data_IF_985394825729
#
_entry.id   IF_985394825729
#
_cell.length_a   1.000
_cell.length_b   1.000
_cell.length_c   1.000
_cell.angle_alpha   90.00
_cell.angle_beta   90.00
_cell.angle_gamma   90.00
#
_symmetry.space_group_name_H-M   'P 1'
#
loop_
_entity.id
_entity.type
_entity.pdbx_description
1 polymer ?
#
# COMPACT_ATOMS: atom_id res chain seq x y z
N UNK A 1 31.73 -4.19 -0.94
CA UNK A 1 30.76 -4.42 0.74
C UNK A 1 30.64 -2.82 1.71
N UNK A 2 31.12 -1.67 1.20
CA UNK A 2 31.24 -0.69 1.61
C UNK A 2 29.65 0.29 1.01
N UNK A 3 29.18 0.05 -0.39
CA UNK A 3 28.45 0.92 -0.78
C UNK A 3 27.06 0.81 -0.39
N UNK A 4 26.73 -0.66 0.46
CA UNK A 4 24.98 -0.78 0.65
C UNK A 4 24.94 -0.29 2.64
N UNK A 5 26.41 -0.21 3.17
CA UNK A 5 26.32 0.40 4.41
C UNK A 5 26.19 1.85 4.33
N UNK A 6 26.95 2.83 3.39
CA UNK A 6 26.56 4.33 3.10
C UNK A 6 25.16 4.36 2.84
N UNK A 7 24.34 3.71 1.49
CA UNK A 7 23.31 3.90 1.43
C UNK A 7 22.15 3.64 2.73
N UNK A 8 22.24 2.66 4.00
CA UNK A 8 21.50 2.74 5.09
C UNK A 8 21.89 4.11 5.63
N UNK A 9 23.06 4.38 5.56
CA UNK A 9 23.29 5.61 6.54
C UNK A 9 22.35 6.98 5.96
N UNK A 10 22.42 7.38 4.61
CA UNK A 10 21.54 8.39 3.64
C UNK A 10 20.28 8.15 4.07
N UNK A 11 19.80 6.91 4.34
CA UNK A 11 17.98 7.08 4.80
C UNK A 11 17.62 6.87 5.76
N UNK A 12 18.92 6.80 7.03
CA UNK A 12 18.92 7.17 8.34
C UNK A 12 18.62 8.61 8.18
N UNK A 13 19.87 9.43 7.86
CA UNK A 13 19.85 10.67 8.25
C UNK A 13 19.04 11.51 7.44
N UNK A 14 17.93 11.16 6.49
CA UNK A 14 16.42 11.35 6.13
C UNK A 14 15.27 11.94 7.01
N UNK A 15 15.45 11.23 8.02
CA UNK A 15 14.67 10.07 8.62
C UNK A 15 14.54 10.58 10.41
N UNK A 16 14.84 12.06 10.56
CA UNK A 16 14.61 12.96 12.01
C UNK A 16 13.25 13.08 11.49
N UNK A 17 12.36 11.94 12.37
CA UNK A 17 11.18 12.17 12.83
C UNK A 17 10.54 13.57 13.59
N UNK A 18 10.83 14.67 12.85
CA UNK A 18 10.07 15.80 13.56
C UNK A 18 9.04 15.88 14.08
N UNK A 19 9.11 16.04 15.63
CA UNK A 19 7.68 15.98 16.47
C UNK A 19 6.54 16.24 15.62
N UNK A 20 5.34 15.67 15.62
CA UNK A 20 4.31 15.93 14.61
C UNK A 20 3.52 16.64 15.19
N UNK A 21 3.62 17.88 14.51
CA UNK A 21 2.55 18.79 14.45
C UNK A 21 0.77 18.11 14.28
N UNK A 22 0.43 19.01 15.97
CA UNK A 22 -1.15 18.43 15.79
C UNK A 22 -2.03 18.98 15.13
N UNK A 23 -2.43 18.85 14.01
CA UNK A 23 -3.33 20.03 13.42
C UNK A 23 -4.67 19.46 13.92
N UNK A 24 -5.80 20.47 13.53
CA UNK A 24 -7.16 20.07 13.43
C UNK A 24 -7.76 18.86 12.63
N UNK A 25 -7.85 17.80 12.17
CA UNK A 25 -8.69 17.46 11.20
C UNK A 25 -10.17 17.97 11.06
N UNK A 26 -10.41 19.33 11.08
CA UNK A 26 -11.37 19.76 10.57
C UNK A 26 -11.15 20.81 9.89
N UNK A 27 -10.46 21.90 10.39
CA UNK A 27 -9.58 22.69 9.39
C UNK A 27 -8.19 23.05 9.78
N UNK A 28 -7.49 22.43 10.04
CA UNK A 28 -5.75 22.50 9.81
C UNK A 28 -5.45 23.25 10.88
N UNK A 29 -6.49 24.14 11.45
CA UNK A 29 -5.81 25.06 12.59
C UNK A 29 -4.45 24.22 13.38
N UNK A 30 -3.65 24.97 13.67
CA UNK A 30 -2.52 24.71 14.86
C UNK A 30 -3.37 25.16 15.90
N UNK A 31 -3.80 25.98 16.18
CA UNK A 31 -4.46 26.53 17.51
C UNK A 31 -5.20 25.49 18.52
N UNK A 32 -4.32 24.56 18.88
CA UNK A 32 -4.82 23.10 19.50
C UNK A 32 -4.81 23.17 20.73
N UNK A 33 -5.70 23.17 21.70
CA UNK A 33 -5.39 22.44 23.47
C UNK A 33 -5.81 21.17 23.92
N UNK A 34 -5.04 20.83 24.40
CA UNK A 34 -5.35 19.86 25.02
C UNK A 34 -6.56 19.82 26.29
N UNK A 35 -7.32 18.86 26.62
CA UNK A 35 -8.38 18.96 27.36
C UNK A 35 -8.64 17.92 28.23
N UNK A 36 -7.81 16.79 28.16
CA UNK A 36 -7.59 15.63 29.17
C UNK A 36 -7.18 14.59 28.53
N UNK A 37 -7.02 13.29 29.34
CA UNK A 37 -7.00 12.36 28.38
C UNK A 37 -7.39 10.87 28.82
N UNK A 38 -7.66 10.61 27.78
CA UNK A 38 -8.69 8.92 27.93
C UNK A 38 -7.94 7.41 27.82
N UNK A 39 -7.69 6.44 28.71
CA UNK A 39 -6.80 5.53 28.17
C UNK A 39 -5.57 5.74 27.10
N UNK A 40 -4.37 6.35 27.68
CA UNK A 40 -3.66 6.89 26.73
C UNK A 40 -3.47 7.75 25.75
N UNK A 41 -4.84 8.04 25.12
CA UNK A 41 -5.21 8.77 24.12
C UNK A 41 -5.79 10.40 24.45
N UNK A 42 -4.73 11.25 24.45
CA UNK A 42 -5.21 12.70 24.62
C UNK A 42 -6.27 13.61 23.48
N UNK A 43 -7.24 14.01 24.48
CA UNK A 43 -8.03 14.90 23.77
C UNK A 43 -7.83 16.34 23.63
N UNK A 44 -8.07 16.80 22.24
CA UNK A 44 -7.54 17.94 21.80
C UNK A 44 -8.62 18.51 21.54
N UNK A 45 -8.84 19.91 21.71
CA UNK A 45 -9.91 20.89 21.15
C UNK A 45 -9.22 21.65 20.40
N UNK A 46 -9.70 22.02 19.08
CA UNK A 46 -9.78 23.32 18.05
C UNK A 46 -10.07 24.29 18.95
N UNK A 47 -9.53 25.76 19.12
CA UNK A 47 -10.40 26.82 19.26
C UNK A 47 -10.47 27.61 17.88
N UNK A 48 -9.97 27.37 17.09
CA UNK A 48 -10.50 28.30 15.99
C UNK A 48 -12.19 27.83 15.35
N UNK A 49 -12.10 26.38 15.82
CA UNK A 49 -13.28 25.87 15.12
C UNK A 49 -14.03 24.99 16.27
N UNK A 50 -14.05 25.03 17.81
CA UNK A 50 -14.16 24.26 18.28
C UNK A 50 -14.79 22.77 18.65
N UNK A 51 -13.94 22.44 17.61
CA UNK A 51 -13.87 20.61 17.18
C UNK A 51 -12.74 20.21 18.55
N UNK A 52 -13.40 18.96 18.80
CA UNK A 52 -12.72 18.11 19.73
C UNK A 52 -12.36 16.85 18.83
N UNK A 53 -11.02 16.61 19.22
CA UNK A 53 -10.50 15.12 18.21
C UNK A 53 -9.46 14.54 19.48
N UNK A 54 -9.27 13.29 19.16
CA UNK A 54 -7.79 12.41 19.55
C UNK A 54 -7.08 12.55 18.98
N UNK A 55 -5.82 12.37 19.00
CA UNK A 55 -4.07 12.66 18.36
C UNK A 55 -4.32 10.98 18.02
N UNK A 56 -4.99 10.75 17.86
CA UNK A 56 -4.87 8.99 16.84
C UNK A 56 -4.87 8.80 15.57
N UNK A 57 -3.61 9.39 14.97
CA UNK A 57 -3.76 9.92 13.54
C UNK A 57 -4.28 8.33 12.80
N UNK A 58 -4.73 8.06 11.75
CA UNK A 58 -5.50 6.61 10.87
C UNK A 58 -5.74 6.09 11.82
N UNK A 59 -5.93 5.93 13.34
CA UNK A 59 -6.33 5.40 14.18
C UNK A 59 -7.50 5.56 15.26
N UNK A 60 -8.74 6.59 14.53
CA UNK A 60 -9.65 7.42 15.19
C UNK A 60 -10.94 6.61 15.61
N UNK A 61 -11.35 6.47 16.46
CA UNK A 61 -12.17 5.72 17.54
C UNK A 61 -11.62 3.88 17.30
N UNK A 62 -10.40 3.58 17.50
CA UNK A 62 -9.88 2.37 17.71
C UNK A 62 -10.25 2.00 19.08
N UNK A 63 -10.04 0.69 19.35
CA UNK A 63 -10.19 0.35 21.09
C UNK A 63 -8.66 -0.24 21.07
N UNK A 64 -7.81 -0.96 19.91
CA UNK A 64 -6.84 -1.44 20.00
C UNK A 64 -5.87 -0.60 19.88
N UNK A 65 -4.67 -0.37 20.73
CA UNK A 65 -3.57 0.38 20.38
C UNK A 65 -2.92 0.24 18.70
N UNK A 66 -2.34 1.77 18.27
CA UNK A 66 -1.66 1.76 17.46
C UNK A 66 -0.85 0.63 16.85
N UNK A 67 -0.05 0.17 17.58
CA UNK A 67 1.13 -0.57 17.98
C UNK A 67 0.26 -1.99 17.36
N UNK A 68 -0.22 -2.58 18.05
CA UNK A 68 -0.86 -3.98 17.23
C UNK A 68 -1.70 -4.06 16.70
N UNK A 69 -2.68 -3.16 16.09
CA UNK A 69 -3.41 -2.69 14.77
C UNK A 69 -1.99 -2.63 13.63
N UNK A 70 -1.04 -1.93 13.54
CA UNK A 70 0.10 -1.87 12.80
C UNK A 70 0.86 -3.34 12.55
N UNK A 71 1.29 -3.89 14.10
CA UNK A 71 1.89 -5.10 13.62
C UNK A 71 0.48 -6.70 13.15
N UNK A 72 -0.31 -6.27 13.42
CA UNK A 72 -1.54 -7.49 12.31
C UNK A 72 -1.52 -7.24 11.12
N UNK A 73 -1.40 -5.67 10.79
CA UNK A 73 -1.75 -5.46 9.29
C UNK A 73 -0.23 -6.04 8.69
N UNK A 74 0.71 -5.37 9.10
CA UNK A 74 2.05 -5.52 8.44
C UNK A 74 2.27 -7.48 8.35
N UNK A 75 1.97 -8.26 9.69
CA UNK A 75 1.53 -9.35 9.09
C UNK A 75 1.31 -10.11 8.45
N UNK A 76 -0.13 -9.70 7.87
CA UNK A 76 -0.84 -9.55 6.62
C UNK A 76 -0.20 -9.80 5.98
N UNK A 77 0.26 -8.36 5.44
CA UNK A 77 0.78 -7.37 4.10
C UNK A 77 2.61 -8.46 3.57
N UNK A 78 3.76 -8.86 4.61
CA UNK A 78 4.53 -9.98 4.52
C UNK A 78 4.59 -11.48 3.93
N UNK A 79 2.59 -11.38 3.73
CA UNK A 79 1.80 -12.69 3.50
C UNK A 79 1.51 -13.47 4.37
N UNK A 80 1.32 -13.33 5.46
CA UNK A 80 0.88 -14.54 6.61
C UNK A 80 -0.51 -14.51 6.07
N UNK A 81 -1.36 -15.59 5.67
CA UNK A 81 -3.08 -16.12 6.08
C UNK A 81 -3.41 -15.11 7.18
N UNK A 82 -5.03 -14.87 7.08
CA UNK A 82 -5.21 -13.83 8.22
C UNK A 82 -5.28 -15.19 9.57
N UNK A 83 -5.70 -16.84 9.98
CA UNK A 83 -5.86 -17.48 10.30
C UNK A 83 -4.36 -17.83 11.24
N UNK A 84 -3.26 -17.64 9.84
CA UNK A 84 -1.94 -17.87 10.65
C UNK A 84 -1.83 -17.02 11.65
N UNK A 85 -1.96 -15.47 11.12
CA UNK A 85 -1.98 -14.43 11.62
C UNK A 85 -2.79 -14.58 13.00
N UNK A 86 -3.53 -14.39 12.92
CA UNK A 86 -4.80 -14.85 14.86
C UNK A 86 -3.75 -15.88 15.00
N UNK A 87 -3.29 -16.76 14.50
CA UNK A 87 -2.29 -18.22 15.85
C UNK A 87 -1.09 -17.38 16.34
N UNK A 88 -0.13 -16.37 15.31
CA UNK A 88 0.58 -15.89 15.85
C UNK A 88 0.48 -14.68 16.90
N UNK A 89 -0.42 -14.11 16.52
CA UNK A 89 -0.81 -12.91 17.36
C UNK A 89 -1.40 -13.45 19.04
N UNK A 90 -2.17 -14.44 19.41
CA UNK A 90 -2.64 -15.12 20.57
C UNK A 90 -1.70 -15.73 21.21
N UNK A 91 -0.11 -16.59 20.12
CA UNK A 91 0.72 -16.73 21.11
C UNK A 91 1.73 -15.86 21.80
N UNK A 92 1.78 -14.71 21.02
CA UNK A 92 2.57 -13.61 22.03
C UNK A 92 1.68 -12.21 22.71
N UNK A 93 0.27 -11.91 22.34
CA UNK A 93 0.07 -10.44 23.13
C UNK A 93 -1.53 -10.51 23.09
N UNK A 94 -2.17 -11.02 21.71
CA UNK A 94 -4.11 -10.41 22.10
C UNK A 94 -4.66 -11.47 21.03
N UNK A 95 -5.64 -11.55 21.88
CA UNK A 95 -6.77 -12.66 21.42
C UNK A 95 -7.97 -11.62 20.84
N UNK A 96 -7.33 -11.60 19.48
CA UNK A 96 -8.17 -10.38 17.99
C UNK A 96 -8.91 -12.27 17.18
N UNK A 97 -9.49 -11.28 16.97
CA UNK A 97 -10.61 -12.45 16.04
C UNK A 97 -9.92 -11.98 14.51
N UNK A 98 -10.39 -12.76 13.73
CA UNK A 98 -9.91 -13.25 12.33
C UNK A 98 -10.70 -11.89 11.18
N UNK A 99 -12.00 -11.26 11.53
CA UNK A 99 -12.64 -10.78 11.04
C UNK A 99 -12.06 -9.06 11.02
N UNK A 100 -11.51 -9.04 12.57
CA UNK A 100 -11.46 -8.04 12.61
C UNK A 100 -9.75 -7.63 11.99
N UNK A 101 -8.99 -8.35 12.01
CA UNK A 101 -7.87 -7.92 10.90
C UNK A 101 -8.29 -8.07 9.79
N UNK A 102 -8.98 -8.69 9.22
CA UNK A 102 -9.83 -8.58 7.75
C UNK A 102 -10.00 -7.04 7.72
N UNK A 103 -10.31 -6.71 8.35
CA UNK A 103 -11.43 -5.21 8.72
C UNK A 103 -9.92 -4.35 8.33
N UNK A 104 -9.44 -4.39 9.29
CA UNK A 104 -7.95 -3.30 9.20
C UNK A 104 -7.11 -3.64 7.98
N UNK A 105 -6.72 -4.98 8.10
CA UNK A 105 -6.00 -5.41 6.57
C UNK A 105 -6.79 -4.17 5.45
N UNK A 106 -7.86 -4.54 5.09
CA UNK A 106 -8.82 -4.02 4.01
C UNK A 106 -9.01 -2.60 3.98
N UNK A 107 -9.06 -2.20 5.53
CA UNK A 107 -9.52 -0.25 5.08
C UNK A 107 -7.54 0.18 4.90
N UNK A 108 -6.66 -0.08 6.15
CA UNK A 108 -5.40 0.05 5.72
C UNK A 108 -4.85 -0.06 4.49
N UNK A 109 -5.09 -1.21 3.89
CA UNK A 109 -4.59 -1.05 2.77
C UNK A 109 -5.27 -0.22 1.70
N UNK A 110 -6.57 0.37 1.48
CA UNK A 110 -7.48 1.65 0.67
C UNK A 110 -6.68 2.67 1.66
N UNK A 111 -6.50 2.78 2.55
CA UNK A 111 -5.56 4.64 2.62
C UNK A 111 -4.32 4.09 2.14
N UNK A 112 -3.77 3.35 1.86
CA UNK A 112 -2.22 3.14 1.21
C UNK A 112 -2.71 3.38 -0.56
N UNK A 113 -3.59 2.65 -0.84
CA UNK A 113 -4.20 2.81 -2.33
C UNK A 113 -4.15 4.35 -2.45
N UNK A 114 -5.35 4.61 -2.18
CA UNK A 114 -5.54 6.07 -2.11
C UNK A 114 -4.66 7.36 -1.71
N UNK A 115 -3.28 6.83 -0.82
CA UNK A 115 -1.95 7.55 -0.85
C UNK A 115 -1.25 7.35 -2.37
N UNK A 116 -0.93 6.28 -2.92
CA UNK A 116 -0.19 5.78 -3.65
C UNK A 116 -0.81 6.55 -5.05
N UNK A 117 -2.15 6.60 -5.34
CA UNK A 117 -2.84 6.84 -6.32
C UNK A 117 -2.68 8.36 -6.48
N UNK A 118 -1.82 9.22 -5.79
CA UNK A 118 -1.16 10.43 -5.79
C UNK A 118 -0.05 10.57 -6.08
N UNK A 119 0.71 9.66 -6.17
CA UNK A 119 2.17 9.47 -6.75
C UNK A 119 2.50 8.56 -7.85
N UNK A 120 3.10 9.97 -8.95
CA UNK A 120 3.92 8.79 -10.13
C UNK A 120 4.91 8.74 -9.36
N UNK A 121 5.00 7.21 -10.22
CA UNK A 121 6.44 6.40 -9.52
C UNK A 121 7.63 6.86 -10.62
N UNK A 122 8.72 6.78 -10.32
CA UNK A 122 9.79 6.68 -10.39
C UNK A 122 10.15 5.46 -11.23
N UNK A 123 9.80 5.42 -12.61
CA UNK A 123 10.28 3.96 -13.57
C UNK A 123 11.39 4.20 -14.75
N UNK A 124 12.33 2.90 -14.85
CA UNK A 124 13.03 3.17 -15.80
C UNK A 124 12.86 3.47 -17.46
N UNK A 125 13.47 2.75 -18.69
CA UNK A 125 13.02 2.84 -19.89
C UNK A 125 13.01 1.38 -20.41
N UNK A 126 13.09 0.42 -19.44
CA UNK A 126 13.02 -0.96 -19.34
C UNK A 126 12.23 -1.53 -18.47
N UNK A 127 10.77 -2.08 -18.89
CA UNK A 127 9.69 -3.24 -18.11
C UNK A 127 9.97 -4.65 -18.49
N UNK A 128 9.08 -5.68 -17.76
CA UNK A 128 8.84 -6.36 -17.75
C UNK A 128 7.57 -7.08 -17.58
N UNK A 129 7.34 -7.79 -18.23
CA UNK A 129 5.84 -8.12 -18.04
C UNK A 129 5.81 -9.91 -17.99
N UNK A 130 4.63 -10.18 -17.15
CA UNK A 130 4.49 -11.78 -17.25
C UNK A 130 3.00 -11.99 -16.83
N UNK A 131 2.63 -13.25 -16.46
CA UNK A 131 1.17 -13.52 -16.05
C UNK A 131 1.27 -15.25 -15.52
N UNK A 132 0.71 -14.95 -14.09
CA UNK A 132 0.39 -16.04 -13.33
C UNK A 132 -1.23 -16.81 -13.28
N UNK A 133 -1.11 -17.44 -13.16
CA UNK A 133 -2.75 -18.64 -12.83
C UNK A 133 -2.91 -18.52 -11.10
N UNK A 134 -4.74 -17.87 -11.01
CA UNK A 134 -5.15 -18.22 -10.25
C UNK A 134 -5.95 -18.95 -10.16
N UNK A 135 -6.76 -19.17 -8.81
CA UNK A 135 -8.24 -19.48 -8.64
C UNK A 135 -8.76 -18.75 -7.95
N UNK A 136 -9.83 -17.92 -8.26
CA UNK A 136 -10.96 -17.41 -7.51
C UNK A 136 -12.05 -17.73 -7.73
N UNK A 137 -12.60 -18.08 -6.20
CA UNK A 137 -14.12 -18.78 -6.29
C UNK A 137 -13.63 -19.67 -6.43
N UNK A 138 -13.26 -21.13 -6.74
CA UNK A 138 -13.05 -22.03 -7.73
C UNK A 138 -12.99 -21.88 -9.44
N UNK A 139 -12.55 -20.29 -10.11
CA UNK A 139 -12.63 -20.55 -11.33
C UNK A 139 -11.29 -20.08 -11.49
N UNK A 140 -10.59 -20.41 -12.97
CA UNK A 140 -9.51 -20.13 -12.96
C UNK A 140 -9.35 -18.48 -13.69
N UNK A 141 -8.45 -17.58 -13.45
CA UNK A 141 -8.30 -16.80 -13.68
C UNK A 141 -6.69 -16.34 -13.82
N UNK A 142 -6.48 -14.98 -14.60
CA UNK A 142 -4.91 -15.06 -15.03
C UNK A 142 -4.89 -13.49 -14.85
N UNK A 143 -3.69 -13.40 -13.42
CA UNK A 143 -3.27 -11.94 -13.52
C UNK A 143 -2.46 -11.74 -14.02
N UNK A 144 -1.82 -10.91 -15.07
CA UNK A 144 -0.96 -9.82 -15.54
C UNK A 144 -0.67 -8.62 -15.33
N UNK A 145 1.08 -9.00 -15.10
CA UNK A 145 1.83 -7.93 -14.09
C UNK A 145 2.73 -7.82 -14.89
N UNK A 146 2.87 -6.06 -15.08
CA UNK A 146 4.12 -5.39 -15.15
C UNK A 146 5.33 -4.48 -13.84
N UNK A 147 6.70 -4.65 -14.52
CA UNK A 147 7.12 -4.43 -13.20
C UNK A 147 8.16 -3.27 -14.18
N UNK A 148 8.74 -2.50 -13.39
CA UNK A 148 9.54 -1.92 -13.46
C UNK A 148 11.17 -2.97 -13.36
N UNK A 149 12.08 -2.68 -14.17
CA UNK A 149 13.35 -3.72 -14.37
C UNK A 149 13.92 -3.73 -13.77
N UNK A 150 14.27 -2.70 -13.11
CA UNK A 150 15.66 -2.23 -11.99
C UNK A 150 14.81 -2.21 -10.53
N UNK A 151 13.97 -1.40 -10.04
CA UNK A 151 13.36 -1.37 -9.09
C UNK A 151 12.36 -2.69 -8.91
N UNK A 152 11.97 -3.58 -9.27
CA UNK A 152 10.84 -4.01 -8.99
C UNK A 152 9.42 -3.77 -9.09
N UNK A 153 9.48 -2.12 -9.06
CA UNK A 153 7.76 -1.02 -8.78
C UNK A 153 6.68 -2.16 -9.45
N UNK A 154 5.95 -2.17 -9.00
CA UNK A 154 4.72 -2.59 -10.13
C UNK A 154 3.53 -1.61 -10.29
N UNK A 155 4.07 -1.50 -11.59
CA UNK A 155 3.59 -0.15 -13.15
C UNK A 155 1.87 -0.30 -12.98
N UNK A 156 1.42 -1.29 -13.40
CA UNK A 156 0.39 -2.05 -14.04
C UNK A 156 -0.26 -3.83 -13.40
N UNK A 157 -1.29 -3.82 -13.26
CA UNK A 157 -1.72 -5.38 -13.14
C UNK A 157 -3.34 -5.76 -13.63
N UNK A 158 -3.49 -6.19 -14.12
CA UNK A 158 -4.89 -6.73 -15.24
C UNK A 158 -5.57 -8.00 -14.50
N UNK A 159 -6.31 -8.31 -13.65
CA UNK A 159 -6.80 -9.66 -13.62
C UNK A 159 -7.71 -9.97 -14.73
N UNK A 160 -7.88 -11.20 -15.20
CA UNK A 160 -8.59 -11.57 -16.73
C UNK A 160 -9.19 -12.81 -16.39
N UNK A 161 -10.23 -13.23 -17.36
CA UNK A 161 -10.84 -14.51 -17.29
C UNK A 161 -9.86 -15.84 -18.74
N UNK A 162 -9.19 -14.84 -19.46
CA UNK A 162 -9.00 -15.37 -20.54
C UNK A 162 -7.36 -14.90 -20.48
N UNK A 163 -6.41 -15.52 -21.85
CA UNK A 163 -5.06 -14.82 -22.57
C UNK A 163 -4.89 -14.62 -23.85
N UNK A 164 -6.32 -13.32 -23.97
CA UNK A 164 -6.28 -12.87 -24.95
C UNK A 164 -5.41 -11.45 -25.33
N UNK A 165 -5.29 -10.93 -26.50
CA UNK A 165 -4.76 -9.78 -26.75
C UNK A 165 -5.23 -8.42 -25.70
N UNK A 166 -6.67 -8.87 -26.16
CA UNK A 166 -7.74 -7.77 -25.58
C UNK A 166 -7.66 -7.66 -23.77
N UNK A 167 -7.86 -8.99 -22.86
CA UNK A 167 -7.47 -9.45 -22.05
C UNK A 167 -5.87 -8.40 -21.35
N UNK A 168 -4.95 -7.97 -22.07
CA UNK A 168 -3.73 -7.31 -21.90
C UNK A 168 -4.15 -5.89 -21.87
N UNK A 169 -4.43 -5.37 -22.96
CA UNK A 169 -4.58 -3.78 -23.30
C UNK A 169 -5.04 -2.95 -22.19
N UNK A 170 -6.10 -3.40 -21.49
CA UNK A 170 -5.89 -2.66 -20.09
C UNK A 170 -4.67 -2.42 -19.12
N UNK A 171 -4.14 -3.40 -19.17
CA UNK A 171 -2.34 -3.46 -18.24
C UNK A 171 -1.63 -2.10 -19.13
N UNK A 172 -2.14 -1.95 -20.45
CA UNK A 172 -1.00 -1.71 -20.88
C UNK A 172 -1.53 0.21 -20.84
N UNK A 173 -2.24 0.25 -20.84
CA UNK A 173 -3.28 1.72 -20.67
C UNK A 173 -3.11 2.37 -19.53
N UNK A 174 -3.58 1.78 -18.49
CA UNK A 174 -2.61 1.65 -17.00
C UNK A 174 -1.39 2.21 -16.70
N UNK A 175 -0.54 1.23 -17.29
CA UNK A 175 0.91 2.01 -17.22
C UNK A 175 1.17 3.34 -17.78
N UNK A 176 0.39 3.19 -19.21
CA UNK A 176 0.53 4.95 -19.63
C UNK A 176 0.11 6.05 -18.56
N UNK A 177 -0.70 5.64 -18.49
CA UNK A 177 -1.70 6.50 -17.21
C UNK A 177 -1.09 6.84 -16.09
N UNK A 178 -0.30 5.79 -15.58
CA UNK A 178 0.36 6.00 -14.28
C UNK A 178 1.56 6.19 -14.28
N UNK A 179 2.63 6.26 -15.57
CA UNK A 179 3.79 6.62 -15.59
C UNK A 179 3.94 8.09 -16.59
N UNK A 180 3.20 8.36 -17.44
CA UNK A 180 3.27 9.01 -18.18
C UNK A 180 3.90 8.65 -19.75
N UNK A 181 4.27 7.68 -19.99
CA UNK A 181 5.20 7.21 -20.61
C UNK A 181 5.11 5.96 -21.09
N UNK A 182 5.73 5.22 -22.15
CA UNK A 182 5.94 4.11 -22.46
C UNK A 182 7.53 3.10 -22.52
N UNK A 183 7.66 2.45 -21.96
CA UNK A 183 8.96 1.49 -22.33
C UNK A 183 9.68 1.62 -23.39
N UNK A 184 10.94 2.11 -23.62
CA UNK A 184 11.90 1.82 -24.53
C UNK A 184 11.79 0.32 -25.00
N UNK A 185 11.66 -0.44 -24.47
CA UNK A 185 11.93 -2.36 -24.16
C UNK A 185 11.45 -2.82 -23.36
N UNK A 186 10.48 -3.79 -23.80
CA UNK A 186 9.92 -4.90 -23.02
C UNK A 186 10.54 -6.31 -23.02
N UNK A 187 10.30 -6.76 -21.85
CA UNK A 187 10.70 -8.30 -21.79
C UNK A 187 9.60 -8.82 -21.16
N UNK A 188 8.77 -9.97 -22.09
CA UNK A 188 8.29 -10.89 -21.45
C UNK A 188 8.75 -12.62 -22.11
N UNK A 189 8.53 -13.51 -21.18
CA UNK A 189 8.84 -15.28 -21.42
C UNK A 189 8.34 -15.39 -22.62
N UNK A 190 7.67 -14.25 -23.62
CA UNK A 190 7.46 -14.99 -25.25
C UNK A 190 6.10 -14.87 -25.37
N UNK A 191 4.94 -14.73 -24.78
CA UNK A 191 3.64 -14.80 -24.90
C UNK A 191 3.55 -13.64 -25.74
N UNK A 192 2.55 -14.21 -26.92
CA UNK A 192 2.20 -13.11 -27.73
C UNK A 192 1.94 -11.91 -27.97
N UNK A 193 0.33 -12.41 -27.09
CA UNK A 193 -0.57 -11.19 -26.52
C UNK A 193 0.07 -9.82 -26.12
N UNK A 194 1.81 -9.92 -25.17
CA UNK A 194 2.01 -8.86 -24.83
C UNK A 194 2.41 -8.02 -25.85
N UNK A 195 3.76 -8.92 -26.64
CA UNK A 195 4.49 -8.71 -28.22
C UNK A 195 3.24 -7.43 -28.73
N UNK A 196 2.12 -8.61 -29.41
CA UNK A 196 0.99 -7.61 -30.04
C UNK A 196 0.18 -6.52 -29.35
N UNK A 197 0.03 -6.39 -28.50
CA UNK A 197 -0.12 -5.15 -27.17
C UNK A 197 1.13 -4.47 -27.78
N UNK A 198 2.36 -4.26 -27.58
CA UNK A 198 3.24 -3.36 -27.30
C UNK A 198 3.25 -2.25 -28.89
N UNK A 199 3.15 -3.35 -29.91
CA UNK A 199 3.29 -2.74 -31.15
C UNK A 199 2.29 -1.61 -31.55
N UNK A 200 0.48 -2.31 -30.48
CA UNK A 200 -0.43 -0.94 -31.07
C UNK A 200 -0.39 0.02 -30.00
N UNK A 201 0.54 0.23 -29.25
CA UNK A 201 0.68 1.90 -28.62
C UNK A 201 1.21 2.84 -29.22
#
# INVERSE_FOLDING_TARGET
MMGILNDFLVFKEQNTFEPRQILCLRCGSSDIIQKGARIGNHRFQCKSCGKYFTDSLGFEGRRSAPEYITVDVELVYVGLSIRKTVKVLHSIYCNVGRFTIHRWADQYGHMMDEYLDGITPLVGEEWRTDEIYMKIRGKRKYLFAMLDSETRYWIAKQVATHKGTDDVRPMFKQARDITGKIPSKLISDGASNFAETHKDE
#
